data_IF_543945814947
#
_entry.id   IF_543945814947
#
_cell.length_a   1.000
_cell.length_b   1.000
_cell.length_c   1.000
_cell.angle_alpha   90.00
_cell.angle_beta   90.00
_cell.angle_gamma   90.00
#
_symmetry.space_group_name_H-M   'P 1'
#
loop_
_entity.id
_entity.type
_entity.pdbx_description
1 polymer ?
#
# COMPACT_ATOMS: atom_id res chain seq x y z
N UNK A 1 11.65 -24.98 -7.50
CA UNK A 1 10.38 -24.41 -8.24
C UNK A 1 10.64 -24.44 -9.27
N UNK A 2 9.72 -24.57 -10.54
CA UNK A 2 9.67 -24.53 -11.72
C UNK A 2 9.94 -23.31 -12.73
N UNK A 3 10.15 -22.60 -13.66
CA UNK A 3 10.24 -21.35 -14.35
C UNK A 3 8.83 -21.09 -14.70
N UNK A 4 7.95 -21.72 -15.00
CA UNK A 4 6.28 -21.37 -14.90
C UNK A 4 6.20 -21.26 -14.05
N UNK A 5 6.22 -21.59 -12.28
CA UNK A 5 5.90 -21.00 -11.25
C UNK A 5 6.21 -19.72 -10.56
N UNK A 6 7.57 -19.51 -11.52
CA UNK A 6 8.43 -18.97 -10.98
C UNK A 6 7.91 -17.03 -11.65
N UNK A 7 7.75 -17.42 -12.85
CA UNK A 7 6.94 -16.62 -13.73
C UNK A 7 5.22 -15.82 -13.17
N UNK A 8 4.98 -17.16 -12.66
CA UNK A 8 3.31 -16.89 -11.85
C UNK A 8 3.62 -16.13 -10.96
N UNK A 9 4.39 -16.61 -9.85
CA UNK A 9 4.54 -15.72 -8.58
C UNK A 9 5.39 -14.78 -8.68
N UNK A 10 5.55 -13.68 -9.95
CA UNK A 10 6.20 -12.50 -10.59
C UNK A 10 4.94 -11.97 -11.11
N UNK A 11 4.50 -12.67 -11.53
CA UNK A 11 3.02 -11.96 -12.14
C UNK A 11 2.36 -11.59 -11.46
N UNK A 12 1.64 -12.85 -9.97
CA UNK A 12 0.68 -12.16 -8.97
C UNK A 12 1.46 -10.93 -8.33
N UNK A 13 2.31 -10.55 -8.17
CA UNK A 13 3.22 -10.04 -7.40
C UNK A 13 3.33 -8.86 -8.17
N UNK A 14 3.81 -8.54 -9.15
CA UNK A 14 3.35 -7.40 -10.01
C UNK A 14 1.99 -6.68 -9.96
N UNK A 15 0.79 -7.21 -10.07
CA UNK A 15 -0.77 -7.11 -10.52
C UNK A 15 -0.90 -7.00 -9.00
N UNK A 16 -0.17 -6.66 -7.82
CA UNK A 16 -0.96 -7.21 -6.61
C UNK A 16 0.02 -6.08 -5.56
N UNK A 17 0.86 -5.15 -5.67
CA UNK A 17 1.72 -4.17 -5.34
C UNK A 17 3.10 -4.45 -4.99
N UNK A 18 3.42 -5.67 -5.61
CA UNK A 18 4.74 -5.96 -5.47
C UNK A 18 5.31 -6.00 -6.79
N UNK A 19 5.86 -4.87 -7.28
CA UNK A 19 6.23 -5.08 -9.02
C UNK A 19 7.59 -5.15 -9.18
N UNK A 20 8.52 -5.13 -8.18
CA UNK A 20 10.30 -5.24 -8.67
C UNK A 20 10.43 -6.63 -7.40
N UNK A 21 11.20 -7.67 -8.69
CA UNK A 21 11.37 -8.78 -8.38
C UNK A 21 13.75 -8.07 -7.93
N UNK A 22 13.67 -8.86 -6.60
CA UNK A 22 14.92 -8.45 -5.80
C UNK A 22 15.65 -9.68 -5.99
N UNK A 23 15.30 -11.14 -6.12
CA UNK A 23 15.89 -11.86 -5.73
C UNK A 23 14.97 -13.33 -6.36
N UNK A 24 15.05 -13.94 -7.40
CA UNK A 24 14.83 -15.42 -7.50
C UNK A 24 15.57 -16.27 -7.19
N UNK A 25 15.62 -16.53 -5.89
CA UNK A 25 16.74 -17.98 -5.85
C UNK A 25 16.09 -19.43 -6.10
N UNK A 26 16.37 -20.58 -6.19
CA UNK A 26 15.88 -21.56 -6.27
C UNK A 26 14.77 -22.24 -5.47
N UNK A 27 15.18 -21.49 -4.32
CA UNK A 27 13.59 -21.81 -2.48
C UNK A 27 12.90 -20.72 -2.52
N UNK A 28 13.12 -19.58 -3.23
CA UNK A 28 11.95 -18.93 -3.35
C UNK A 28 12.26 -17.05 -4.32
N UNK A 29 10.87 -16.46 -4.43
CA UNK A 29 11.18 -14.97 -5.16
C UNK A 29 10.93 -14.09 -4.04
N UNK A 30 11.93 -12.88 -3.64
CA UNK A 30 11.59 -11.67 -3.35
C UNK A 30 11.20 -10.61 -3.86
N UNK A 31 9.91 -10.66 -3.66
CA UNK A 31 9.45 -8.90 -4.24
C UNK A 31 8.94 -8.28 -3.26
N UNK A 32 9.35 -6.89 -3.79
CA UNK A 32 9.46 -5.31 -3.32
C UNK A 32 8.64 -4.62 -4.27
N UNK A 33 8.57 -3.35 -3.42
CA UNK A 33 7.78 -2.33 -4.42
C UNK A 33 8.49 -1.01 -3.97
N UNK A 34 8.16 -0.26 -5.04
CA UNK A 34 8.22 1.21 -5.06
C UNK A 34 7.45 2.23 -4.39
N UNK A 35 6.43 2.09 -4.00
CA UNK A 35 5.32 2.84 -3.16
C UNK A 35 5.33 2.11 -1.94
N UNK A 36 6.08 0.76 -1.31
CA UNK A 36 6.56 0.85 0.10
C UNK A 36 7.40 0.18 0.55
N UNK A 37 8.19 0.26 1.65
CA UNK A 37 9.52 -0.30 2.21
C UNK A 37 9.57 -2.26 2.34
N UNK A 38 7.89 -2.49 2.28
CA UNK A 38 8.24 -4.26 2.61
C UNK A 38 8.09 -4.95 1.77
N UNK A 39 8.96 -5.77 1.68
CA UNK A 39 9.25 -7.22 1.16
C UNK A 39 8.64 -8.39 0.90
N UNK A 40 8.17 -9.41 -0.18
CA UNK A 40 7.32 -10.73 -0.05
C UNK A 40 8.09 -11.37 0.03
N UNK A 41 8.81 -12.35 0.59
CA UNK A 41 9.46 -13.51 0.37
C UNK A 41 8.45 -15.19 0.12
N UNK A 42 8.37 -15.50 -1.49
CA UNK A 42 7.32 -16.77 -1.45
C UNK A 42 8.22 -17.67 -2.26
N UNK A 43 7.51 -18.89 -1.77
CA UNK A 43 8.48 -20.12 -1.60
C UNK A 43 6.90 -21.13 -1.96
N UNK A 44 7.48 -22.08 -3.09
CA UNK A 44 6.00 -23.20 -3.52
C UNK A 44 6.97 -24.40 -3.00
N UNK A 45 6.29 -24.96 -2.38
CA UNK A 45 6.52 -26.60 -1.80
C UNK A 45 5.48 -26.96 -1.74
N UNK A 46 5.02 -28.21 -2.61
CA UNK A 46 4.22 -29.57 -2.59
C UNK A 46 2.99 -28.86 -2.76
N UNK A 47 2.76 -27.62 -3.67
CA UNK A 47 1.77 -26.99 -4.27
C UNK A 47 1.18 -25.78 -3.11
N UNK A 48 1.72 -25.57 -2.11
CA UNK A 48 1.26 -24.67 -1.08
C UNK A 48 2.25 -23.60 -1.20
N UNK A 49 1.58 -22.21 -1.35
CA UNK A 49 2.59 -20.95 -1.64
C UNK A 49 2.47 -20.69 0.20
N UNK A 50 4.37 -20.16 0.20
CA UNK A 50 4.13 -19.96 1.79
C UNK A 50 5.24 -18.72 1.62
N UNK A 51 4.33 -17.46 2.56
CA UNK A 51 4.40 -16.03 1.96
C UNK A 51 5.30 -15.55 3.47
N UNK A 52 6.38 -14.89 3.45
CA UNK A 52 6.93 -14.66 4.75
C UNK A 52 7.56 -12.72 4.44
N UNK A 53 6.57 -11.93 5.36
CA UNK A 53 6.95 -10.41 4.85
C UNK A 53 8.13 -10.17 5.35
N UNK A 54 9.17 -9.33 5.02
CA UNK A 54 10.02 -8.71 5.63
C UNK A 54 9.65 -7.45 5.91
N UNK A 55 9.48 -6.58 6.94
CA UNK A 55 9.08 -5.46 7.30
C UNK A 55 9.74 -5.01 8.63
N UNK A 56 9.81 -3.49 8.67
CA UNK A 56 10.58 -2.78 9.90
C UNK A 56 9.28 -2.39 10.74
N UNK A 57 7.88 -2.49 10.31
CA UNK A 57 6.74 -2.32 10.85
C UNK A 57 6.05 -3.07 11.69
N UNK A 58 6.13 -3.42 13.19
CA UNK A 58 5.00 -3.94 13.93
C UNK A 58 3.95 -4.31 13.82
N UNK A 59 3.12 -3.41 12.98
CA UNK A 59 1.99 -3.33 13.11
C UNK A 59 1.62 -3.74 11.80
N UNK A 60 2.43 -4.36 10.33
CA UNK A 60 1.82 -5.07 9.64
C UNK A 60 1.15 -6.71 9.58
N UNK A 61 1.87 -7.12 10.67
CA UNK A 61 1.92 -8.57 10.59
C UNK A 61 0.71 -9.01 11.38
N UNK A 62 0.51 -8.30 12.36
CA UNK A 62 -1.12 -8.44 13.40
C UNK A 62 -2.00 -7.60 12.28
N UNK A 63 -2.22 -7.06 11.42
CA UNK A 63 -3.28 -6.39 11.01
C UNK A 63 -3.41 -7.51 10.03
N UNK A 64 -2.74 -8.04 8.81
CA UNK A 64 -3.01 -9.08 7.65
C UNK A 64 -3.35 -10.26 9.04
N UNK A 65 -3.09 -10.85 10.12
CA UNK A 65 -3.29 -12.42 10.97
C UNK A 65 -4.77 -11.79 10.95
N UNK A 66 -5.20 -10.77 11.23
CA UNK A 66 -6.54 -9.98 11.59
C UNK A 66 -7.05 -10.62 10.74
N UNK A 67 -6.28 -9.78 9.04
CA UNK A 67 -7.48 -10.03 7.69
C UNK A 67 -7.77 -11.61 7.55
N UNK A 68 -6.94 -12.36 7.90
CA UNK A 68 -6.76 -14.01 7.17
C UNK A 68 -5.89 -14.93 8.33
N UNK A 69 -6.54 -14.72 9.40
CA UNK A 69 -6.60 -15.88 10.50
C UNK A 69 -5.99 -17.13 10.34
N UNK A 70 -6.65 -18.12 9.26
CA UNK A 70 -6.85 -19.16 8.57
C UNK A 70 -5.49 -19.59 8.08
N UNK A 71 -5.14 -18.39 7.39
CA UNK A 71 -4.25 -18.28 6.47
C UNK A 71 -2.47 -18.59 7.06
N UNK A 72 -2.20 -18.11 8.88
CA UNK A 72 -1.06 -17.92 9.23
C UNK A 72 -0.74 -19.67 9.77
N UNK A 73 0.53 -20.16 9.84
CA UNK A 73 0.93 -20.87 10.03
C UNK A 73 0.72 -20.62 11.94
N UNK A 74 1.61 -22.19 12.14
CA UNK A 74 1.70 -22.01 13.76
C UNK A 74 2.71 -21.55 14.16
N UNK A 75 3.74 -20.92 13.35
CA UNK A 75 4.79 -20.04 13.90
C UNK A 75 4.75 -18.96 13.63
N UNK A 76 3.37 -18.27 13.10
CA UNK A 76 3.36 -17.24 13.27
C UNK A 76 4.10 -15.66 12.41
N UNK A 77 4.80 -16.23 11.85
CA UNK A 77 5.46 -15.65 10.84
C UNK A 77 5.08 -15.69 9.82
N UNK A 78 4.69 -16.89 9.06
CA UNK A 78 4.30 -17.59 7.32
C UNK A 78 2.83 -17.40 7.42
N UNK A 79 2.68 -17.24 5.96
CA UNK A 79 1.09 -17.44 5.41
C UNK A 79 1.15 -18.32 4.74
N UNK A 80 0.34 -18.82 4.33
CA UNK A 80 -0.01 -20.43 4.16
C UNK A 80 -1.12 -20.56 2.88
N UNK A 81 -1.04 -20.29 1.43
CA UNK A 81 -2.00 -20.25 0.49
C UNK A 81 -1.81 -21.33 -0.68
N UNK A 82 -3.39 -21.93 -0.99
CA UNK A 82 -3.12 -23.22 -1.72
C UNK A 82 -3.37 -22.84 -3.27
N UNK A 83 -3.97 -21.49 -3.03
CA UNK A 83 -4.23 -21.13 -4.61
C UNK A 83 -3.61 -19.73 -4.84
N UNK A 84 -3.42 -19.26 -6.60
CA UNK A 84 -2.93 -18.07 -6.94
C UNK A 84 -3.93 -16.92 -6.77
N UNK A 85 -5.15 -17.35 -6.29
CA UNK A 85 -6.16 -16.10 -5.81
C UNK A 85 -6.17 -15.64 -4.19
N UNK A 86 -6.10 -16.91 -4.03
CA UNK A 86 -5.76 -15.97 -2.50
C UNK A 86 -4.27 -16.32 -2.51
N UNK A 87 -3.26 -15.80 -3.09
CA UNK A 87 -2.07 -16.03 -2.94
C UNK A 87 -1.56 -13.99 -3.42
N UNK A 88 -2.76 -13.64 -4.32
CA UNK A 88 -3.40 -12.39 -5.18
C UNK A 88 -3.95 -11.78 -4.10
N UNK A 89 -4.82 -12.04 -3.15
CA UNK A 89 -5.43 -11.41 -2.46
C UNK A 89 -4.90 -10.87 -1.21
N UNK A 90 -3.78 -11.65 -0.97
CA UNK A 90 -3.03 -11.71 0.63
C UNK A 90 -1.73 -10.34 0.63
N UNK A 91 -1.44 -10.39 -0.70
CA UNK A 91 -0.02 -9.68 -1.43
C UNK A 91 -1.08 -8.27 -2.08
N UNK A 92 -2.30 -8.20 -2.19
CA UNK A 92 -2.81 -7.27 -2.33
C UNK A 92 -3.37 -6.46 -1.23
N UNK A 93 -3.28 -7.29 -0.34
CA UNK A 93 -3.84 -6.54 1.60
C UNK A 93 -2.70 -6.26 1.94
N UNK A 94 -1.45 -7.12 2.07
CA UNK A 94 -0.16 -6.49 2.53
C UNK A 94 0.04 -5.47 1.80
N UNK A 95 0.31 -5.02 0.48
CA UNK A 95 0.63 -3.71 -0.07
C UNK A 95 -0.50 -2.45 0.54
N UNK A 96 -1.30 -2.98 0.79
CA UNK A 96 -2.65 -1.90 0.83
C UNK A 96 -2.08 -1.39 2.82
N UNK A 97 -2.12 -2.06 3.17
CA UNK A 97 -0.87 -2.23 4.65
C UNK A 97 -0.02 -1.57 4.89
N UNK A 98 0.48 -1.98 4.03
CA UNK A 98 2.10 -1.23 3.84
C UNK A 98 2.10 0.12 3.75
N UNK A 99 0.90 0.60 3.00
CA UNK A 99 0.87 2.03 2.28
C UNK A 99 0.14 2.62 3.66
N UNK A 100 -1.00 2.35 3.98
CA UNK A 100 -1.69 2.76 4.86
C UNK A 100 -1.51 3.15 6.14
N UNK A 101 -0.56 1.77 7.18
CA UNK A 101 -0.55 2.17 8.73
C UNK A 101 0.72 3.27 8.90
N UNK A 102 0.95 3.61 10.17
CA UNK A 102 1.52 4.58 10.52
C UNK A 102 2.72 5.40 10.23
N UNK A 103 3.62 4.23 9.98
CA UNK A 103 5.07 4.33 9.88
C UNK A 103 5.33 4.90 8.92
N UNK A 104 4.18 4.16 7.24
CA UNK A 104 4.33 4.76 6.10
C UNK A 104 3.70 6.18 5.62
N UNK A 105 2.59 6.16 6.47
CA UNK A 105 1.82 7.87 6.13
C UNK A 105 2.26 8.99 6.84
N UNK A 106 3.12 8.72 7.73
CA UNK A 106 4.14 9.73 8.22
C UNK A 106 4.95 9.85 7.52
N UNK A 107 5.72 9.14 6.90
CA UNK A 107 6.99 9.96 6.16
C UNK A 107 6.35 10.32 4.65
N UNK A 108 5.35 9.59 3.93
CA UNK A 108 5.01 9.88 3.01
C UNK A 108 4.05 11.90 2.93
N UNK A 109 3.92 11.99 4.57
CA UNK A 109 3.15 13.45 4.85
C UNK A 109 4.39 13.97 4.83
N UNK A 110 5.02 13.65 5.78
CA UNK A 110 6.64 14.94 5.79
C UNK A 110 7.23 14.64 4.19
N UNK A 111 7.46 13.47 3.81
CA UNK A 111 7.76 14.10 1.96
C UNK A 111 7.07 14.88 1.08
N UNK A 112 5.82 15.17 1.17
CA UNK A 112 4.92 16.19 0.68
C UNK A 112 4.44 17.41 1.31
N UNK A 113 5.00 17.15 2.09
CA UNK A 113 5.02 19.01 3.05
C UNK A 113 6.51 19.41 2.48
N UNK A 114 7.57 18.67 2.40
CA UNK A 114 8.68 19.25 2.22
C UNK A 114 8.54 19.56 0.63
N UNK A 115 7.85 18.41 -0.41
CA UNK A 115 8.06 19.06 -1.05
C UNK A 115 7.23 20.29 -1.68
N UNK A 116 5.72 20.42 -1.48
CA UNK A 116 5.12 21.72 -1.15
C UNK A 116 5.64 23.29 -0.92
N UNK A 117 6.46 22.81 -0.04
CA UNK A 117 7.03 24.05 1.11
C UNK A 117 8.32 24.29 -0.04
N UNK A 118 9.09 23.43 -0.67
CA UNK A 118 9.91 23.88 -1.68
C UNK A 118 10.27 24.87 -2.63
N UNK A 119 8.47 24.66 -3.12
CA UNK A 119 7.85 25.56 -4.27
C UNK A 119 7.55 27.27 -3.92
N UNK A 120 7.49 27.17 -2.03
CA UNK A 120 7.39 28.58 -1.74
C UNK A 120 8.40 29.52 -1.33
N UNK A 121 8.34 30.55 -1.05
CA UNK A 121 9.21 31.63 -0.87
C UNK A 121 10.08 31.39 0.40
N UNK A 122 11.01 31.50 0.71
CA UNK A 122 11.57 31.18 1.83
C UNK A 122 11.07 31.47 3.15
N UNK A 123 10.56 33.27 3.15
CA UNK A 123 9.92 34.03 3.94
C UNK A 123 8.23 33.15 4.88
N UNK A 124 8.43 32.52 4.14
CA UNK A 124 6.90 31.49 4.46
C UNK A 124 7.55 30.70 5.70
N UNK A 125 8.93 30.31 6.05
CA UNK A 125 8.64 29.36 7.03
C UNK A 125 8.37 29.80 8.60
N UNK A 126 7.72 29.08 9.30
CA UNK A 126 7.03 29.75 10.49
C UNK A 126 5.41 30.57 10.33
N UNK A 127 5.05 30.68 9.23
CA UNK A 127 3.72 31.86 9.16
C UNK A 127 2.74 30.64 9.13
N UNK A 128 1.92 31.41 9.09
CA UNK A 128 0.23 30.99 8.78
C UNK A 128 0.10 30.11 7.94
N UNK A 129 1.00 30.26 6.63
CA UNK A 129 0.88 29.58 5.57
C UNK A 129 1.58 28.62 5.48
N UNK A 130 2.57 28.42 6.04
CA UNK A 130 3.10 26.95 6.03
C UNK A 130 2.25 26.33 7.21
N UNK A 131 1.42 26.67 8.17
CA UNK A 131 0.53 26.27 8.97
C UNK A 131 -0.79 25.56 8.02
N UNK A 132 -1.13 26.37 7.19
CA UNK A 132 -2.19 25.53 6.13
C UNK A 132 -1.68 24.93 5.56
N UNK A 133 -0.91 24.90 4.36
CA UNK A 133 0.11 23.85 3.93
C UNK A 133 -0.18 22.77 4.42
N UNK A 134 0.75 22.46 5.94
CA UNK A 134 0.77 20.97 6.75
C UNK A 134 -0.74 20.61 6.68
N UNK A 135 -1.72 21.45 7.27
CA UNK A 135 -2.76 20.99 7.49
C UNK A 135 -3.61 20.41 6.29
N UNK A 136 -3.46 20.84 5.12
CA UNK A 136 -4.31 20.53 3.92
C UNK A 136 -3.14 19.09 3.51
N UNK A 137 -2.42 18.97 3.74
CA UNK A 137 -0.99 17.76 3.28
C UNK A 137 -1.67 16.86 4.21
N UNK A 138 -1.82 17.24 5.67
CA UNK A 138 -2.06 16.16 6.74
C UNK A 138 -3.44 15.82 6.30
N UNK A 139 -4.35 16.20 5.54
CA UNK A 139 -5.81 15.63 5.91
C UNK A 139 -5.80 15.32 4.62
N UNK A 140 -5.14 15.64 3.85
CA UNK A 140 -5.48 14.84 2.29
C UNK A 140 -4.41 13.12 2.50
N UNK A 141 -3.17 12.89 3.53
CA UNK A 141 -2.24 12.32 3.08
C UNK A 141 -3.53 11.14 4.17
N UNK A 142 -3.78 10.94 5.50
CA UNK A 142 -4.92 10.79 6.16
C UNK A 142 -6.11 10.13 5.96
N UNK A 143 -6.75 11.08 4.51
CA UNK A 143 -7.70 10.06 3.98
C UNK A 143 -7.78 9.36 3.11
N UNK A 144 -6.12 9.87 2.75
CA UNK A 144 -5.40 8.24 1.50
C UNK A 144 -5.48 7.09 2.08
N UNK A 145 -4.33 7.37 3.58
CA UNK A 145 -4.41 6.55 4.65
C UNK A 145 -5.51 5.34 4.90
N UNK A 146 -6.69 6.29 4.99
CA UNK A 146 -7.87 5.73 5.72
C UNK A 146 -8.51 4.53 4.59
N UNK A 147 -8.67 5.37 3.45
CA UNK A 147 -9.05 4.41 2.27
C UNK A 147 -8.40 3.35 1.71
N UNK A 148 -7.04 3.55 1.51
CA UNK A 148 -6.71 1.96 1.70
C UNK A 148 -6.57 1.36 2.88
N UNK A 149 -6.57 1.71 4.24
CA UNK A 149 -6.65 0.70 5.18
C UNK A 149 -7.64 -0.27 5.43
N UNK A 150 -8.91 0.36 4.80
CA UNK A 150 -10.33 -0.22 4.82
C UNK A 150 -10.41 -0.92 3.44
N UNK A 151 -9.39 -0.82 2.42
CA UNK A 151 -9.56 -1.31 1.18
C UNK A 151 -10.42 -0.68 0.41
N UNK A 152 -10.99 0.50 0.56
CA UNK A 152 -12.26 1.46 -0.42
C UNK A 152 -13.16 0.82 0.18
N UNK A 153 -13.34 0.01 1.45
CA UNK A 153 -15.08 -0.26 1.76
C UNK A 153 -15.27 0.35 3.04
N UNK A 154 -16.36 0.02 3.49
CA UNK A 154 -16.98 0.66 4.69
C UNK A 154 -15.95 -0.21 5.85
N UNK A 155 -15.58 1.00 7.00
CA UNK A 155 -15.13 0.11 8.38
C UNK A 155 -15.67 -0.63 8.90
N UNK A 156 -17.37 -0.71 9.15
CA UNK A 156 -18.46 -1.44 9.74
C UNK A 156 -19.20 -2.11 8.76
N UNK A 157 -18.92 -2.03 7.18
CA UNK A 157 -20.28 -2.71 6.83
C UNK A 157 -19.46 -3.59 5.37
N UNK A 158 -18.23 -3.16 5.39
CA UNK A 158 -17.65 -4.02 4.34
C UNK A 158 -17.70 -3.66 3.03
N UNK A 159 -18.92 -2.76 3.14
CA UNK A 159 -19.86 -2.22 1.29
C UNK A 159 -18.68 -1.17 0.76
N UNK A 160 -17.93 -1.77 -0.78
CA UNK A 160 -17.44 -0.83 -1.24
C UNK A 160 -18.13 0.75 -2.25
N UNK A 161 -17.11 1.16 -1.44
CA UNK A 161 -18.12 2.62 -2.04
C UNK A 161 -17.47 2.85 -3.41
N UNK A 162 -18.15 3.15 -4.78
CA UNK A 162 -17.73 2.94 -5.82
C UNK A 162 -17.20 4.77 -5.99
N UNK A 163 -15.86 4.52 -6.59
CA UNK A 163 -14.85 5.94 -6.78
C UNK A 163 -15.73 7.65 -6.88
N UNK A 164 -15.61 7.99 -5.58
CA UNK A 164 -16.48 9.04 -5.64
C UNK A 164 -16.00 10.41 -6.45
N UNK A 165 -14.49 10.10 -7.30
CA UNK A 165 -13.89 10.79 -8.37
C UNK A 165 -15.33 10.66 -9.40
N UNK A 166 -15.76 9.89 -9.98
CA UNK A 166 -16.43 9.40 -11.09
C UNK A 166 -17.98 11.28 -10.88
N UNK A 167 -18.00 11.22 -9.89
CA UNK A 167 -19.26 12.19 -9.38
C UNK A 167 -18.49 13.61 -9.55
N UNK A 168 -17.58 13.92 -8.96
CA UNK A 168 -16.89 15.18 -8.72
C UNK A 168 -16.80 15.79 -10.15
N UNK A 169 -16.30 15.10 -11.07
CA UNK A 169 -15.86 15.05 -12.31
C UNK A 169 -17.40 15.49 -13.03
N UNK A 170 -18.39 15.18 -12.91
CA UNK A 170 -19.37 15.47 -13.31
C UNK A 170 -19.87 16.93 -12.81
N UNK A 171 -19.85 17.29 -11.74
CA UNK A 171 -20.38 18.44 -10.96
C UNK A 171 -19.70 19.60 -10.85
N UNK A 172 -18.21 19.67 -10.82
CA UNK A 172 -17.29 20.74 -11.06
C UNK A 172 -16.51 20.49 -12.44
N UNK A 173 -16.62 21.00 -13.27
CA UNK A 173 -15.90 21.32 -14.56
C UNK A 173 -14.66 22.14 -14.29
N UNK A 174 -13.29 22.12 -13.77
CA UNK A 174 -12.69 23.06 -13.62
C UNK A 174 -12.15 23.98 -14.22
N UNK A 175 -12.92 25.02 -14.19
CA UNK A 175 -12.85 26.57 -14.48
C UNK A 175 -12.02 27.24 -13.42
N UNK A 176 -10.99 27.17 -13.11
CA UNK A 176 -10.16 27.94 -12.38
C UNK A 176 -8.59 27.25 -12.74
N UNK A 177 -8.27 27.63 -13.44
CA UNK A 177 -6.80 27.83 -14.05
C UNK A 177 -6.45 29.34 -14.61
N UNK A 178 -7.63 29.58 -15.42
CA UNK A 178 -7.46 30.90 -16.11
C UNK A 178 -7.53 32.39 -15.78
N UNK A 179 -7.06 32.84 -14.61
CA UNK A 179 -7.84 34.01 -13.77
C UNK A 179 -6.69 34.97 -13.24
N UNK A 180 -5.51 34.00 -13.77
CA UNK A 180 -4.23 34.95 -13.21
C UNK A 180 -3.21 35.02 -14.51
N UNK A 181 -3.87 36.30 -15.56
CA UNK A 181 -2.71 36.55 -16.51
C UNK A 181 -3.16 37.82 -16.18
#
# INVERSE_FOLDING_TARGET
MNLLQSTLIEKVGNDNGFEHILVSEPDGITLASARHANRAVICLQNGTYYVRFKTDSSSLLPELQRSFPTMMAAGGDVFQTATESNLAVLLRRAASLSRALPNQTVINFQQAVSAELADLPAGIVGTEVERMVRQRVGQNKFRDAMLDYWGGACAVTGVTIPDPSQKIRQLYPLKVVDAFA
#
